data_IF_097005145649
#
_entry.id   IF_097005145649
#
_cell.length_a   1.000
_cell.length_b   1.000
_cell.length_c   1.000
_cell.angle_alpha   90.00
_cell.angle_beta   90.00
_cell.angle_gamma   90.00
#
_symmetry.space_group_name_H-M   'P 1'
#
loop_
_entity.id
_entity.type
_entity.pdbx_description
1 polymer ?
#
# COMPACT_ATOMS: atom_id res chain seq x y z
N UNK A 1 -12.69 5.16 -12.09
CA UNK A 1 -11.37 4.38 -11.63
C UNK A 1 -11.44 4.13 -10.33
N UNK A 2 -11.76 3.46 -9.49
CA UNK A 2 -12.20 3.16 -8.04
C UNK A 2 -10.73 1.97 -7.74
N UNK A 3 -10.00 2.17 -7.10
CA UNK A 3 -8.93 1.13 -6.57
C UNK A 3 -9.64 0.54 -5.36
N UNK A 4 -10.32 -0.46 -5.73
CA UNK A 4 -10.70 -1.82 -4.15
C UNK A 4 -9.86 -1.78 -3.41
N UNK A 5 -9.82 -2.01 -2.36
CA UNK A 5 -8.53 -2.20 -1.47
C UNK A 5 -8.95 -3.17 -0.54
N UNK A 6 -8.63 -3.96 0.15
CA UNK A 6 -9.00 -4.91 1.11
C UNK A 6 -8.04 -4.36 2.26
N UNK A 7 -9.21 -4.38 3.11
CA UNK A 7 -8.48 -3.04 4.28
C UNK A 7 -9.67 -4.33 6.12
N UNK A 8 -8.45 -4.51 6.37
CA UNK A 8 -8.76 -5.80 7.70
C UNK A 8 -8.16 -4.73 9.09
N UNK A 9 -8.74 -4.63 10.45
CA UNK A 9 -8.61 -4.82 11.76
C UNK A 9 -7.82 -3.27 12.64
N UNK A 10 -9.28 -3.26 13.32
CA UNK A 10 -8.21 -2.41 14.77
C UNK A 10 -7.92 -3.61 15.89
N UNK A 11 -7.20 -3.44 16.39
CA UNK A 11 -6.47 -3.54 17.15
C UNK A 11 -6.61 -3.43 19.18
N UNK A 12 -7.31 -4.11 19.47
CA UNK A 12 -7.26 -4.10 21.25
C UNK A 12 -6.96 -5.64 21.52
N UNK A 13 -5.55 -5.67 23.15
CA UNK A 13 -5.51 -6.52 23.58
C UNK A 13 -6.04 -7.66 24.93
N UNK A 14 -6.17 -8.95 24.70
CA UNK A 14 -5.65 -9.32 26.33
C UNK A 14 -6.93 -10.02 27.13
N UNK A 15 -6.62 -11.84 26.96
CA UNK A 15 -6.82 -12.22 27.90
C UNK A 15 -6.93 -13.81 27.82
N UNK A 16 -6.41 -14.66 28.56
CA UNK A 16 -6.40 -16.39 28.66
C UNK A 16 -6.63 -16.71 29.28
N UNK A 17 -7.84 -18.17 29.61
CA UNK A 17 -7.99 -19.27 30.23
C UNK A 17 -8.04 -20.55 29.17
N UNK A 18 -7.37 -21.60 29.29
CA UNK A 18 -7.64 -23.21 29.11
C UNK A 18 -8.45 -24.05 29.88
N UNK A 19 -9.15 -24.66 28.96
CA UNK A 19 -9.53 -25.97 29.40
C UNK A 19 -9.88 -26.87 27.77
N UNK A 20 -9.63 -28.19 28.54
CA UNK A 20 -9.32 -29.79 27.67
C UNK A 20 -10.43 -30.25 26.44
N UNK A 21 -9.90 -31.07 25.73
CA UNK A 21 -10.16 -30.72 24.46
C UNK A 21 -11.36 -31.17 24.14
N UNK A 22 -12.71 -30.81 23.80
CA UNK A 22 -13.66 -30.83 22.49
C UNK A 22 -13.11 -31.42 21.06
N UNK A 23 -13.95 -31.96 20.44
CA UNK A 23 -13.35 -31.88 19.15
C UNK A 23 -13.50 -30.53 18.91
N UNK A 24 -13.02 -30.17 18.11
CA UNK A 24 -13.07 -28.58 17.32
C UNK A 24 -13.54 -28.24 16.58
N UNK A 25 -14.61 -27.73 16.13
CA UNK A 25 -15.60 -27.66 15.03
C UNK A 25 -14.82 -26.85 14.44
N UNK A 26 -14.34 -27.40 12.60
CA UNK A 26 -13.32 -26.58 11.81
C UNK A 26 -13.30 -24.89 12.16
N UNK A 27 -11.80 -24.48 12.41
CA UNK A 27 -12.18 -23.32 13.00
C UNK A 27 -12.89 -22.50 11.95
N UNK A 28 -14.15 -21.56 12.49
CA UNK A 28 -14.86 -20.67 11.57
C UNK A 28 -13.93 -19.53 10.97
N UNK A 29 -14.28 -20.04 9.44
CA UNK A 29 -13.65 -18.64 8.88
C UNK A 29 -14.65 -17.66 8.54
N UNK A 30 -14.28 -16.33 8.93
CA UNK A 30 -14.94 -15.42 8.85
C UNK A 30 -15.05 -15.15 7.60
N UNK A 31 -16.23 -14.68 7.24
CA UNK A 31 -16.48 -13.69 5.59
C UNK A 31 -16.83 -12.65 5.98
N UNK A 32 -15.81 -11.76 5.30
CA UNK A 32 -15.47 -10.28 5.37
C UNK A 32 -16.13 -9.91 4.13
N UNK A 33 -17.11 -9.31 3.56
CA UNK A 33 -17.44 -7.85 2.64
C UNK A 33 -16.23 -6.75 2.59
N UNK A 34 -15.20 -6.45 1.85
CA UNK A 34 -14.52 -5.30 1.72
C UNK A 34 -15.09 -4.57 1.20
N UNK A 35 -14.78 -3.21 2.58
CA UNK A 35 -15.20 -2.10 2.47
C UNK A 35 -14.53 -1.44 0.94
N UNK A 36 -15.37 -0.94 0.58
CA UNK A 36 -14.52 0.25 -0.87
C UNK A 36 -14.07 1.58 -0.39
N UNK A 37 -12.60 1.90 -1.17
CA UNK A 37 -12.09 2.84 -0.24
C UNK A 37 -12.00 3.86 -1.25
N UNK A 38 -12.52 4.59 -1.52
CA UNK A 38 -12.35 5.55 -2.50
C UNK A 38 -11.52 7.39 -1.98
N UNK A 39 -10.13 6.53 -2.27
CA UNK A 39 -8.79 7.23 -2.04
C UNK A 39 -9.22 8.40 -3.41
N UNK A 40 -8.56 9.92 -2.63
CA UNK A 40 -8.92 11.11 -3.60
C UNK A 40 -7.31 11.14 -4.74
N UNK A 41 -6.34 10.51 -3.84
CA UNK A 41 -4.63 11.38 -4.27
C UNK A 41 -4.20 9.48 -3.98
N UNK A 42 -3.47 9.15 -5.49
CA UNK A 42 -2.80 7.95 -5.75
C UNK A 42 -1.71 7.25 -6.10
N UNK A 43 -0.86 7.37 -5.29
CA UNK A 43 0.77 7.39 -5.69
C UNK A 43 0.81 5.76 -6.51
N UNK A 44 1.31 5.96 -7.73
CA UNK A 44 1.26 4.23 -8.18
C UNK A 44 3.22 4.39 -8.13
N UNK A 45 2.95 3.12 -6.84
CA UNK A 45 3.94 2.77 -6.08
C UNK A 45 5.23 2.49 -7.20
N UNK A 46 5.19 1.55 -8.35
CA UNK A 46 5.46 0.62 -9.67
C UNK A 46 6.37 2.21 -10.41
N UNK A 47 5.86 3.45 -10.61
CA UNK A 47 6.46 4.32 -10.95
C UNK A 47 7.51 5.03 -10.29
N UNK A 48 7.75 4.65 -8.65
CA UNK A 48 8.34 5.66 -8.12
C UNK A 48 9.91 5.43 -8.17
N UNK A 49 10.74 6.39 -9.00
CA UNK A 49 11.87 6.35 -8.71
C UNK A 49 12.87 7.37 -8.05
N UNK A 50 14.46 6.65 -8.19
CA UNK A 50 15.06 8.21 -7.82
C UNK A 50 16.05 8.68 -9.48
N UNK A 51 16.23 9.87 -9.96
CA UNK A 51 16.72 10.35 -11.01
C UNK A 51 17.87 11.19 -10.56
N UNK A 52 18.98 10.99 -11.11
CA UNK A 52 20.38 11.84 -11.65
C UNK A 52 19.76 13.45 -10.99
N UNK A 53 19.62 14.67 -10.58
CA UNK A 53 19.52 15.77 -10.73
C UNK A 53 20.73 16.76 -12.09
N UNK A 54 20.26 17.31 -12.84
CA UNK A 54 20.91 17.60 -14.40
C UNK A 54 21.78 18.57 -13.97
N UNK A 55 20.76 19.33 -12.60
CA UNK A 55 22.13 20.73 -12.69
C UNK A 55 22.63 20.38 -11.12
N UNK A 56 22.77 19.85 -10.53
CA UNK A 56 23.60 19.59 -9.50
C UNK A 56 24.00 17.91 -9.24
N UNK A 57 25.02 17.63 -10.09
CA UNK A 57 25.57 16.39 -9.75
C UNK A 57 25.64 15.93 -8.55
N UNK A 58 25.76 14.44 -8.58
CA UNK A 58 26.06 13.90 -7.03
C UNK A 58 24.50 13.90 -5.91
N UNK A 59 23.70 14.66 -6.63
CA UNK A 59 22.15 15.01 -5.64
C UNK A 59 20.84 14.13 -6.96
N UNK A 60 20.23 13.31 -6.47
CA UNK A 60 19.43 12.55 -6.67
C UNK A 60 17.46 12.95 -6.36
N UNK A 61 17.12 13.25 -7.38
CA UNK A 61 15.53 13.51 -7.54
C UNK A 61 14.20 12.65 -7.52
N UNK A 62 13.73 12.42 -6.47
CA UNK A 62 12.70 11.47 -6.84
C UNK A 62 11.56 11.88 -7.97
N UNK A 63 10.99 10.76 -8.53
CA UNK A 63 9.88 11.00 -9.63
C UNK A 63 8.81 9.79 -9.59
N UNK A 64 7.66 9.87 -9.79
CA UNK A 64 6.65 9.33 -9.80
C UNK A 64 5.25 9.68 -10.36
N UNK A 65 4.53 8.48 -10.82
CA UNK A 65 3.38 9.07 -11.42
C UNK A 65 1.96 8.91 -9.99
N UNK A 66 1.19 9.43 -10.25
CA UNK A 66 -0.07 9.55 -9.34
C UNK A 66 -1.29 10.08 -10.40
N UNK A 67 -2.66 9.13 -9.37
CA UNK A 67 -3.91 10.14 -9.81
C UNK A 67 -4.12 11.12 -8.74
N UNK A 68 -5.18 11.75 -8.66
CA UNK A 68 -5.95 12.95 -8.31
C UNK A 68 -7.27 13.01 -8.89
N UNK A 69 -7.89 13.01 -7.76
CA UNK A 69 -9.50 13.42 -8.32
C UNK A 69 -9.73 14.61 -7.92
N UNK A 70 -9.12 15.42 -6.99
CA UNK A 70 -9.03 16.69 -6.19
C UNK A 70 -7.70 17.77 -6.65
N UNK A 71 -8.06 19.04 -6.68
CA UNK A 71 -6.86 19.34 -6.02
C UNK A 71 -5.68 18.86 -5.02
N UNK A 72 -4.25 19.26 -4.49
CA UNK A 72 -4.13 18.91 -3.12
C UNK A 72 -2.53 19.10 -3.11
N UNK A 73 -1.46 18.66 -2.28
CA UNK A 73 -0.02 18.61 -2.35
C UNK A 73 0.52 17.50 -1.97
N UNK A 74 1.70 17.58 -1.99
CA UNK A 74 2.66 16.61 -2.79
C UNK A 74 3.89 16.93 -1.64
N UNK A 75 4.28 16.13 -0.04
CA UNK A 75 5.07 16.24 0.80
C UNK A 75 6.45 15.50 0.90
N UNK A 76 7.35 15.57 -0.14
CA UNK A 76 8.84 14.84 0.39
C UNK A 76 9.43 14.69 1.68
N UNK A 77 9.47 13.92 2.17
CA UNK A 77 10.17 14.03 3.60
C UNK A 77 11.30 13.01 3.71
N UNK A 78 12.67 13.58 3.70
CA UNK A 78 13.80 12.21 4.34
C UNK A 78 14.21 12.19 5.57
N UNK A 79 14.47 10.86 5.78
CA UNK A 79 14.68 10.42 7.28
C UNK A 79 12.86 10.70 8.03
N UNK A 80 12.22 10.32 7.57
CA UNK A 80 10.84 11.12 7.81
C UNK A 80 10.48 9.85 8.71
N UNK A 81 9.59 10.08 10.08
CA UNK A 81 8.80 9.73 10.83
C UNK A 81 7.14 10.30 10.89
N UNK A 82 6.53 8.80 10.82
CA UNK A 82 5.00 9.23 11.04
C UNK A 82 4.38 9.13 12.49
N UNK A 83 3.76 9.98 12.69
CA UNK A 83 3.07 10.30 14.02
C UNK A 83 1.83 9.72 13.97
N UNK A 84 1.13 9.50 15.50
CA UNK A 84 -0.21 8.94 15.16
C UNK A 84 -1.51 9.90 14.50
N UNK A 85 -1.34 10.90 13.94
CA UNK A 85 -2.41 11.80 13.41
C UNK A 85 -1.87 12.17 12.23
N UNK A 86 -1.27 10.95 11.72
CA UNK A 86 -0.29 10.71 10.02
C UNK A 86 0.02 12.04 9.05
N UNK A 87 0.86 12.35 10.46
CA UNK A 87 1.74 14.12 9.87
C UNK A 87 2.82 13.26 9.87
N UNK A 88 3.85 13.84 8.74
CA UNK A 88 5.50 13.82 8.74
C UNK A 88 6.68 14.62 9.47
N UNK A 89 7.18 13.96 9.90
CA UNK A 89 8.43 14.87 10.64
C UNK A 89 9.54 14.66 9.40
N UNK A 90 10.59 15.21 9.72
CA UNK A 90 11.99 15.18 9.10
C UNK A 90 12.90 14.69 10.80
N UNK A 91 13.83 13.95 10.86
CA UNK A 91 14.51 13.68 11.78
C UNK A 91 15.74 14.87 11.68
N UNK A 92 16.14 15.14 10.44
CA UNK A 92 17.11 15.97 10.06
C UNK A 92 16.47 17.29 9.04
N UNK A 93 15.45 17.37 9.76
CA UNK A 93 15.29 18.60 9.25
C UNK A 93 16.03 19.89 9.03
N UNK A 94 17.01 20.17 9.34
CA UNK A 94 18.09 20.75 9.72
C UNK A 94 18.68 21.26 8.55
N UNK A 95 19.12 19.78 7.69
CA UNK A 95 19.94 19.37 6.44
C UNK A 95 19.19 18.97 5.46
N UNK A 96 17.49 18.64 5.84
CA UNK A 96 17.44 18.28 4.70
C UNK A 96 15.64 19.00 4.88
N UNK A 97 15.47 19.99 4.54
CA UNK A 97 14.12 20.54 4.72
C UNK A 97 12.99 19.68 3.91
N UNK A 98 11.71 19.76 4.13
CA UNK A 98 10.63 19.45 4.19
C UNK A 98 9.96 20.07 2.62
N UNK A 99 9.57 18.89 1.13
CA UNK A 99 9.82 19.60 0.42
C UNK A 99 8.16 19.28 -0.33
N UNK A 100 7.45 20.37 -0.50
CA UNK A 100 5.89 20.23 -0.73
C UNK A 100 5.56 21.22 -2.27
N UNK A 101 4.87 20.69 -2.66
CA UNK A 101 4.35 21.08 -3.91
C UNK A 101 2.72 20.73 -4.27
N UNK A 102 2.38 21.95 -4.30
CA UNK A 102 0.74 21.61 -4.79
C UNK A 102 0.39 21.55 -5.75
N UNK A 103 -0.43 20.99 -6.45
CA UNK A 103 -0.93 20.68 -7.66
C UNK A 103 -2.25 21.21 -7.76
N UNK A 104 -2.96 21.57 -8.54
CA UNK A 104 -4.18 22.41 -9.11
C UNK A 104 -5.13 21.53 -9.77
N UNK A 105 -4.96 20.62 -10.59
CA UNK A 105 -5.71 19.56 -11.27
C UNK A 105 -5.80 18.62 -10.74
N UNK A 106 -7.03 17.88 -10.58
CA UNK A 106 -7.38 16.39 -10.46
C UNK A 106 -7.02 15.93 -12.20
N UNK A 107 -6.86 14.46 -11.93
CA UNK A 107 -6.50 13.99 -13.65
C UNK A 107 -5.46 12.44 -13.08
N UNK A 108 -5.71 11.87 -14.43
CA UNK A 108 -5.01 10.09 -14.11
C UNK A 108 -4.10 10.27 -14.26
N UNK A 109 -2.91 9.71 -14.35
CA UNK A 109 -1.16 9.83 -14.98
C UNK A 109 -0.37 10.98 -14.84
N UNK A 110 -0.62 11.94 -13.85
CA UNK A 110 0.02 12.91 -13.48
C UNK A 110 1.47 12.35 -13.54
N UNK A 111 2.52 13.35 -13.84
CA UNK A 111 3.98 12.97 -13.37
C UNK A 111 4.48 13.86 -12.64
N UNK A 112 4.84 13.61 -11.54
CA UNK A 112 5.99 14.72 -10.08
C UNK A 112 7.02 13.88 -10.54
N UNK A 113 7.90 15.24 -10.73
CA UNK A 113 9.38 14.83 -10.85
C UNK A 113 10.13 16.33 -9.62
N UNK A 114 10.78 15.80 -8.89
CA UNK A 114 11.38 16.72 -7.40
C UNK A 114 11.92 17.67 -8.54
N UNK A 115 11.92 18.73 -8.07
CA UNK A 115 12.54 20.26 -8.72
C UNK A 115 14.14 20.26 -8.36
N UNK A 116 14.80 20.25 -9.71
CA UNK A 116 16.11 20.91 -9.47
C UNK A 116 16.73 21.52 -8.32
N UNK A 117 18.03 21.11 -7.52
CA UNK A 117 18.32 21.91 -6.69
C UNK A 117 18.10 21.55 -5.12
N UNK A 118 16.90 20.51 -5.73
CA UNK A 118 16.30 20.53 -4.11
C UNK A 118 16.26 18.33 -3.15
N UNK A 119 17.46 18.05 -4.43
CA UNK A 119 17.61 16.34 -4.68
C UNK A 119 18.31 16.05 -3.41
N UNK A 120 18.97 14.74 -2.74
CA UNK A 120 19.28 14.32 -2.04
C UNK A 120 21.17 13.78 -2.01
N UNK A 121 22.00 14.17 -1.59
CA UNK A 121 23.10 13.42 -1.91
C UNK A 121 23.38 11.91 -0.98
N UNK A 122 22.94 11.01 -1.19
CA UNK A 122 22.92 9.81 -0.74
C UNK A 122 24.13 9.51 0.25
N UNK A 123 24.75 10.10 -0.55
CA UNK A 123 26.63 9.98 0.08
C UNK A 123 27.07 10.39 1.57
N UNK A 124 26.13 11.50 2.08
CA UNK A 124 26.48 12.21 3.22
C UNK A 124 25.93 11.50 4.64
N UNK A 125 25.13 10.49 4.24
CA UNK A 125 24.80 9.83 5.30
C UNK A 125 24.98 8.39 5.06
N UNK A 126 25.13 7.89 6.67
CA UNK A 126 25.90 6.45 6.85
C UNK A 126 24.86 5.56 6.22
N UNK A 127 25.11 3.99 5.17
CA UNK A 127 24.63 3.00 5.14
C UNK A 127 23.66 2.47 5.78
N UNK A 128 23.79 2.39 7.18
CA UNK A 128 22.75 2.22 8.14
C UNK A 128 21.41 2.54 8.07
N UNK A 129 21.76 4.04 8.00
CA UNK A 129 20.35 4.74 8.17
C UNK A 129 19.69 4.66 6.44
N UNK A 130 20.40 4.74 5.74
CA UNK A 130 19.71 4.56 4.21
C UNK A 130 19.06 3.15 3.75
N UNK A 131 20.03 2.32 4.20
CA UNK A 131 19.67 0.66 3.69
C UNK A 131 19.08 0.00 4.91
N UNK A 132 17.36 0.51 5.55
CA UNK A 132 17.06 -0.35 6.90
C UNK A 132 16.64 -1.73 6.19
N UNK A 133 16.80 -2.34 6.92
CA UNK A 133 16.74 -4.09 6.10
C UNK A 133 15.78 -4.61 7.38
N UNK A 134 15.30 -3.72 8.73
CA UNK A 134 14.71 -4.36 9.50
C UNK A 134 13.25 -3.72 9.88
N UNK A 135 11.99 -4.56 10.13
CA UNK A 135 11.24 -4.59 10.24
C UNK A 135 10.44 -4.10 11.00
N UNK A 136 9.82 -2.42 11.22
CA UNK A 136 9.98 -1.77 12.39
C UNK A 136 10.51 -0.65 13.14
N UNK A 137 11.32 -0.23 11.82
CA UNK A 137 11.82 1.27 12.55
C UNK A 137 11.04 2.69 11.96
N UNK A 138 10.58 3.52 13.16
CA UNK A 138 10.22 4.30 12.91
C UNK A 138 10.49 5.08 12.62
N UNK A 139 11.76 5.37 11.67
CA UNK A 139 12.57 6.50 11.10
C UNK A 139 12.83 5.88 9.27
N UNK A 140 12.30 6.11 8.52
CA UNK A 140 11.90 5.91 7.09
C UNK A 140 12.94 6.94 6.39
N UNK A 141 14.04 6.26 5.55
CA UNK A 141 15.02 7.32 4.34
C UNK A 141 14.07 7.93 3.66
N UNK A 142 13.11 7.75 3.35
CA UNK A 142 12.20 8.39 2.54
C UNK A 142 10.48 8.27 2.48
N UNK A 143 9.84 8.88 2.75
CA UNK A 143 8.40 9.36 3.01
C UNK A 143 7.84 10.23 1.57
N UNK A 144 6.31 10.12 1.20
CA UNK A 144 6.13 10.75 0.14
C UNK A 144 4.40 10.27 0.80
N UNK A 145 4.04 12.10 1.40
CA UNK A 145 2.93 12.11 1.82
C UNK A 145 2.31 12.97 0.49
N UNK A 146 0.82 12.62 0.00
CA UNK A 146 -0.20 13.06 -1.14
C UNK A 146 -1.02 13.33 -0.07
N UNK A 147 -1.88 14.65 -0.16
CA UNK A 147 -2.86 15.23 0.36
C UNK A 147 -3.94 15.96 -0.38
N UNK A 148 -5.20 14.90 -0.04
CA UNK A 148 -6.18 16.31 -0.89
C UNK A 148 -6.75 17.59 -0.15
N UNK A 149 -6.87 18.61 -1.51
CA UNK A 149 -7.57 19.61 -0.91
C UNK A 149 -8.97 19.44 0.02
N UNK A 150 -9.22 20.24 1.34
CA UNK A 150 -9.83 19.91 1.94
C UNK A 150 -11.16 19.99 1.56
N UNK A 151 -12.34 19.11 1.38
CA UNK A 151 -13.59 19.54 1.11
C UNK A 151 -14.13 21.29 1.79
N UNK A 152 -14.78 21.54 1.46
CA UNK A 152 -15.32 22.84 2.52
C UNK A 152 -15.72 21.96 4.08
N UNK A 153 -16.05 23.11 4.75
CA UNK A 153 -15.92 22.83 5.83
C UNK A 153 -16.14 21.77 6.82
N UNK A 154 -15.36 20.81 7.83
CA UNK A 154 -16.17 19.89 8.20
C UNK A 154 -15.81 18.30 7.94
N UNK A 155 -14.78 18.29 6.38
CA UNK A 155 -14.46 16.96 6.68
C UNK A 155 -12.89 16.61 6.69
N UNK A 156 -12.54 15.58 7.20
CA UNK A 156 -11.35 15.07 6.90
C UNK A 156 -10.50 14.66 5.80
N UNK A 157 -9.40 15.48 5.84
CA UNK A 157 -8.17 16.00 4.61
C UNK A 157 -8.15 14.30 3.74
N UNK A 158 -8.44 13.58 3.24
CA UNK A 158 -7.89 12.71 2.51
C UNK A 158 -6.32 12.70 1.95
N UNK A 159 -6.03 11.81 2.24
CA UNK A 159 -4.15 11.95 2.73
C UNK A 159 -4.18 9.87 2.38
N UNK A 160 -2.69 10.06 1.62
CA UNK A 160 -1.83 8.80 1.99
C UNK A 160 -0.61 9.27 1.91
N UNK A 161 0.16 7.94 2.84
CA UNK A 161 1.83 8.45 2.89
C UNK A 161 2.24 7.16 2.03
N UNK A 162 3.46 7.29 1.79
CA UNK A 162 4.51 5.73 1.02
C UNK A 162 5.03 6.24 1.53
N UNK A 163 5.85 5.10 2.46
CA UNK A 163 6.97 4.93 2.80
C UNK A 163 7.93 4.26 2.11
N UNK A 164 8.95 4.58 2.16
CA UNK A 164 10.45 4.09 1.08
C UNK A 164 11.58 4.32 2.04
N UNK A 165 12.27 2.85 1.38
CA UNK A 165 13.76 2.18 1.78
C UNK A 165 14.43 2.48 0.48
N UNK A 166 15.74 2.62 0.67
CA UNK A 166 16.73 2.55 -0.10
C UNK A 166 17.19 0.90 -0.68
N UNK A 167 17.26 0.51 -1.60
CA UNK A 167 17.99 -0.74 -1.99
C UNK A 167 19.31 -0.37 -3.06
N UNK A 168 20.40 -0.98 -2.65
CA UNK A 168 21.97 -1.20 -3.17
C UNK A 168 21.93 -2.46 -4.28
N UNK A 169 21.53 -2.43 -5.54
CA UNK A 169 21.62 -3.43 -6.33
C UNK A 169 22.46 -3.18 -7.32
N UNK A 170 23.50 -4.20 -7.53
CA UNK A 170 25.06 -4.08 -8.32
C UNK A 170 25.20 -2.52 -8.33
N UNK A 171 25.32 -1.79 -7.31
CA UNK A 171 26.23 -0.70 -6.77
C UNK A 171 25.42 0.16 -6.92
N UNK A 172 24.13 0.14 -7.52
CA UNK A 172 23.06 1.34 -8.03
C UNK A 172 22.45 1.54 -6.93
N UNK A 173 21.68 2.51 -6.48
CA UNK A 173 20.94 2.56 -5.52
C UNK A 173 19.64 2.68 -6.34
N UNK A 174 18.27 1.80 -5.45
CA UNK A 174 16.90 2.16 -6.19
C UNK A 174 15.99 2.16 -4.57
N UNK A 175 15.04 2.41 -5.31
CA UNK A 175 14.08 2.82 -4.35
C UNK A 175 13.04 1.44 -4.01
N UNK A 176 12.69 1.22 -2.79
CA UNK A 176 11.82 -0.19 -2.35
C UNK A 176 10.55 0.50 -1.72
N UNK A 177 8.98 0.53 -1.95
CA UNK A 177 8.14 0.87 -1.02
C UNK A 177 7.99 -0.04 -0.28
N UNK A 178 7.95 0.21 1.18
CA UNK A 178 7.78 -0.11 2.25
C UNK A 178 6.14 -0.82 2.56
N UNK A 179 5.57 0.50 2.47
CA UNK A 179 4.09 0.56 3.09
C UNK A 179 3.79 2.07 2.51
N UNK A 180 1.96 1.52 2.03
CA UNK A 180 1.66 2.81 1.91
C UNK A 180 -0.12 2.85 2.54
N UNK A 181 0.06 3.58 3.41
CA UNK A 181 -1.31 4.39 3.92
C UNK A 181 -2.36 4.93 3.97
N UNK A 182 -3.79 5.13 3.72
CA UNK A 182 -4.31 5.77 3.83
C UNK A 182 -4.91 6.58 4.73
N UNK A 183 -5.34 7.83 4.63
CA UNK A 183 -6.63 8.11 5.69
C UNK A 183 -7.67 8.40 4.84
N UNK A 184 -8.64 8.19 4.81
CA UNK A 184 -10.03 8.47 4.32
C UNK A 184 -11.00 8.25 5.24
N UNK A 185 -11.91 9.65 5.46
CA UNK A 185 -12.93 9.61 6.21
C UNK A 185 -13.02 9.70 8.07
N UNK A 186 -11.32 9.58 8.22
CA UNK A 186 -11.31 9.42 9.82
C UNK A 186 -10.76 7.89 10.29
N UNK A 187 -10.46 7.61 9.25
CA UNK A 187 -10.20 6.09 9.30
C UNK A 187 -8.48 6.19 8.73
N UNK A 188 -7.40 5.49 9.51
CA UNK A 188 -5.99 4.79 8.74
C UNK A 188 -6.35 3.56 8.14
N UNK A 189 -6.06 3.35 6.94
CA UNK A 189 -5.79 1.96 6.28
C UNK A 189 -4.46 1.61 5.55
N UNK A 190 -4.50 0.67 6.05
CA UNK A 190 -2.84 -0.04 5.18
C UNK A 190 -3.40 -1.05 3.65
N UNK A 191 -2.59 -0.25 2.61
CA UNK A 191 -2.71 -0.87 1.57
C UNK A 191 -1.58 -2.13 1.66
N UNK A 192 -2.06 -3.62 1.23
CA UNK A 192 -1.74 -4.73 1.29
C UNK A 192 -1.88 -5.32 -0.48
N UNK A 193 -0.58 -5.83 -0.86
CA UNK A 193 -0.58 -6.34 -2.57
C UNK A 193 -1.76 -7.67 -2.06
N UNK A 194 -2.17 -8.28 -3.45
CA UNK A 194 -3.30 -9.63 -3.59
C UNK A 194 -2.34 -10.48 -4.19
N UNK A 195 -1.81 -10.83 -3.96
CA UNK A 195 -1.10 -12.19 -5.10
C UNK A 195 -2.21 -13.13 -6.02
N UNK A 196 -1.92 -13.30 -7.02
CA UNK A 196 -2.87 -13.94 -7.67
C UNK A 196 -3.65 -13.46 -8.99
N UNK A 197 -3.63 -12.11 -8.52
CA UNK A 197 -4.53 -11.35 -9.31
C UNK A 197 -3.81 -11.69 -11.00
N UNK A 198 -2.84 -11.71 -11.30
CA UNK A 198 -2.08 -11.48 -12.95
C UNK A 198 -2.25 -13.16 -13.28
N UNK A 199 -2.35 -14.47 -12.51
CA UNK A 199 -2.30 -15.82 -13.00
C UNK A 199 -3.19 -16.42 -13.52
N UNK A 200 -3.92 -15.46 -14.70
CA UNK A 200 -4.64 -15.87 -14.87
C UNK A 200 -6.14 -15.49 -14.35
N UNK A 201 -7.65 -15.55 -14.82
CA UNK A 201 -8.52 -15.07 -14.19
C UNK A 201 -9.75 -16.49 -13.72
N UNK A 202 -9.49 -17.38 -13.72
CA UNK A 202 -10.44 -18.57 -13.27
C UNK A 202 -9.72 -19.21 -12.10
N UNK A 203 -10.54 -19.75 -10.96
CA UNK A 203 -10.92 -20.06 -10.08
C UNK A 203 -9.83 -21.47 -10.45
N UNK A 204 -8.89 -21.66 -9.28
CA UNK A 204 -7.76 -22.85 -9.63
C UNK A 204 -8.28 -24.16 -9.20
N UNK A 205 -9.49 -24.28 -8.71
CA UNK A 205 -9.91 -25.46 -7.97
C UNK A 205 -11.34 -25.85 -8.78
N UNK A 206 -11.72 -25.01 -9.57
CA UNK A 206 -13.10 -25.59 -10.05
C UNK A 206 -12.48 -25.18 -12.09
N UNK A 207 -11.63 -24.70 -12.29
CA UNK A 207 -11.10 -23.92 -13.25
C UNK A 207 -12.48 -23.49 -14.40
N UNK A 208 -13.68 -23.12 -13.63
CA UNK A 208 -14.60 -22.50 -14.38
C UNK A 208 -14.95 -20.91 -14.04
N UNK A 209 -15.30 -20.57 -12.96
CA UNK A 209 -15.32 -19.38 -12.51
C UNK A 209 -14.58 -18.15 -11.84
N UNK A 210 -14.76 -17.19 -12.39
CA UNK A 210 -13.86 -16.37 -11.54
C UNK A 210 -13.14 -16.12 -10.40
N UNK A 211 -12.02 -16.00 -10.23
CA UNK A 211 -11.45 -15.49 -8.85
C UNK A 211 -12.18 -14.68 -7.92
N UNK A 212 -12.74 -14.45 -6.94
CA UNK A 212 -13.26 -13.44 -6.39
C UNK A 212 -13.13 -13.10 -4.75
N UNK A 213 -12.29 -14.47 -4.69
CA UNK A 213 -11.94 -14.37 -3.25
C UNK A 213 -10.68 -14.64 -2.52
N UNK A 214 -10.01 -13.55 -2.05
CA UNK A 214 -8.65 -13.27 -1.51
C UNK A 214 -8.86 -14.35 0.36
N UNK A 215 -7.58 -15.53 0.57
CA UNK A 215 -7.42 -15.97 1.47
C UNK A 215 -6.41 -15.21 2.29
N UNK A 216 -6.87 -14.81 3.73
CA UNK A 216 -6.19 -14.54 4.56
C UNK A 216 -5.13 -15.61 5.88
N UNK A 217 -4.19 -14.99 6.18
CA UNK A 217 -3.17 -13.98 6.10
C UNK A 217 -1.81 -14.16 4.69
N UNK A 218 -2.41 -15.00 4.04
CA UNK A 218 -1.69 -15.12 3.18
C UNK A 218 -1.73 -14.30 1.70
N UNK A 219 -3.02 -13.32 1.58
CA UNK A 219 -3.30 -12.70 0.57
C UNK A 219 -3.25 -13.33 -1.21
N UNK A 220 -3.87 -14.55 -1.10
CA UNK A 220 -3.72 -15.02 -2.26
C UNK A 220 -5.56 -15.11 -3.04
N UNK A 221 -5.24 -14.73 -3.95
CA UNK A 221 -6.31 -14.36 -4.21
C UNK A 221 -6.55 -15.80 -5.79
N UNK A 222 -7.06 -16.51 -5.22
CA UNK A 222 -6.89 -17.62 -6.25
C UNK A 222 -8.15 -18.94 -6.71
N UNK A 223 -9.40 -18.87 -5.58
CA UNK A 223 -10.88 -19.35 -6.25
C UNK A 223 -11.68 -18.20 -6.03
N UNK A 224 -12.64 -19.30 -6.55
CA UNK A 224 -13.94 -18.40 -6.48
C UNK A 224 -15.21 -18.70 -5.29
N UNK A 225 -15.61 -17.59 -4.74
CA UNK A 225 -16.63 -17.69 -3.53
C UNK A 225 -17.73 -19.23 -3.63
N UNK A 226 -17.99 -19.55 -4.42
CA UNK A 226 -18.12 -20.93 -4.52
C UNK A 226 -17.74 -22.17 -3.52
N UNK A 227 -16.27 -21.93 -4.49
CA UNK A 227 -14.83 -22.75 -3.96
C UNK A 227 -14.24 -22.57 -2.79
N UNK A 228 -14.15 -21.52 -2.23
CA UNK A 228 -13.96 -20.94 -1.41
C UNK A 228 -15.00 -21.35 0.07
N UNK A 229 -16.07 -21.28 0.15
CA UNK A 229 -17.31 -22.21 0.95
C UNK A 229 -17.24 -23.52 1.09
N UNK A 230 -16.79 -24.07 -0.28
CA UNK A 230 -16.59 -25.54 0.04
C UNK A 230 -15.21 -26.06 1.15
N UNK A 231 -14.33 -24.93 0.67
CA UNK A 231 -12.73 -25.26 1.22
C UNK A 231 -12.97 -25.53 3.03
N UNK A 232 -13.63 -24.98 3.46
CA UNK A 232 -14.26 -24.75 5.01
C UNK A 232 -14.92 -26.06 5.46
N UNK A 233 -14.99 -27.28 4.14
CA UNK A 233 -15.31 -28.91 4.66
C UNK A 233 -14.30 -29.51 5.06
N UNK A 234 -12.53 -28.82 4.38
CA UNK A 234 -11.76 -29.56 4.20
C UNK A 234 -10.44 -29.21 4.56
N UNK A 235 -9.28 -28.97 4.28
CA UNK A 235 -7.73 -28.69 5.41
C UNK A 235 -7.93 -27.17 5.83
N UNK A 236 -8.73 -26.90 5.46
CA UNK A 236 -8.38 -25.00 5.20
C UNK A 236 -7.55 -24.22 5.19
N UNK A 237 -6.69 -24.69 4.20
CA UNK A 237 -5.20 -24.14 3.68
C UNK A 237 -5.54 -23.13 2.12
N UNK A 238 -5.04 -22.68 1.78
CA UNK A 238 -4.69 -22.00 0.70
C UNK A 238 -4.45 -23.08 -0.28
N UNK A 239 -4.76 -22.83 -1.40
CA UNK A 239 -4.39 -23.77 -2.48
C UNK A 239 -3.36 -23.43 -3.01
N UNK A 240 -2.62 -22.53 -2.98
CA UNK A 240 -1.33 -21.88 -3.64
C UNK A 240 -0.48 -22.02 -2.54
N UNK A 241 -0.14 -21.54 -1.48
CA UNK A 241 1.17 -21.44 -0.62
C UNK A 241 0.83 -22.26 0.27
N UNK A 242 -0.36 -23.14 0.67
CA UNK A 242 -0.84 -24.23 1.58
C UNK A 242 -0.68 -23.67 2.79
N UNK A 243 -0.58 -22.46 3.41
CA UNK A 243 -0.55 -21.47 4.51
C UNK A 243 -2.31 -21.66 4.49
N UNK A 244 -2.60 -22.29 6.25
CA UNK A 244 -4.05 -22.00 6.77
C UNK A 244 -4.89 -21.05 6.98
N UNK A 245 -6.04 -21.00 6.03
CA UNK A 245 -6.96 -20.26 6.25
C UNK A 245 -7.46 -19.38 7.35
N UNK A 246 -7.10 -18.04 7.83
CA UNK A 246 -7.98 -17.68 8.83
C UNK A 246 -9.21 -17.19 8.57
N UNK A 247 -8.96 -16.30 7.33
CA UNK A 247 -10.21 -15.53 7.13
C UNK A 247 -10.27 -15.54 5.41
N UNK A 248 -12.09 -15.43 4.43
CA UNK A 248 -11.77 -15.39 3.52
C UNK A 248 -12.83 -13.93 3.40
N UNK A 249 -12.03 -13.37 2.11
CA UNK A 249 -12.68 -12.50 1.94
C UNK A 249 -12.96 -12.17 0.12
N UNK A 250 -14.33 -12.10 0.38
CA UNK A 250 -15.10 -12.32 -1.28
C UNK A 250 -15.30 -10.29 -2.13
N UNK A 251 -14.86 -10.07 -3.06
CA UNK A 251 -14.40 -9.12 -2.96
C UNK A 251 -16.39 -9.32 -4.29
N UNK A 252 -16.99 -8.07 -4.45
CA UNK A 252 -18.06 -8.12 -4.90
C UNK A 252 -17.82 -7.99 -6.85
N UNK A 253 -18.48 -8.65 -7.62
CA UNK A 253 -18.27 -8.41 -8.93
C UNK A 253 -18.83 -7.43 -9.96
N UNK A 254 -18.20 -5.95 -9.46
CA UNK A 254 -18.10 -4.89 -10.32
C UNK A 254 -17.12 -4.15 -10.40
N UNK A 255 -16.14 -4.96 -11.39
CA UNK A 255 -14.78 -3.76 -12.01
C UNK A 255 -13.82 -4.99 -12.37
N UNK A 256 -13.98 -6.29 -12.76
CA UNK A 256 -13.15 -7.19 -13.74
C UNK A 256 -13.73 -7.22 -14.83
N UNK A 257 -14.38 -6.53 -15.57
CA UNK A 257 -14.91 -6.63 -17.63
C UNK A 257 -13.49 -5.79 -17.71
N UNK A 258 -13.14 -6.70 -18.42
CA UNK A 258 -11.92 -6.48 -19.45
C UNK A 258 -12.57 -5.05 -20.96
N UNK A 259 -12.15 -4.01 -20.27
CA UNK A 259 -12.20 -3.45 -21.64
C UNK A 259 -10.64 -2.06 -21.11
N UNK A 260 -9.85 -2.56 -21.78
CA UNK A 260 -8.72 -2.19 -22.32
C UNK A 260 -7.63 -3.37 -22.76
N UNK A 261 -7.91 -3.59 -23.57
CA UNK A 261 -6.85 -4.44 -24.67
C UNK A 261 -7.39 -4.55 -25.87
N UNK A 262 -6.93 -3.48 -27.09
CA UNK A 262 -6.49 -3.17 -28.13
C UNK A 262 -6.45 -2.09 -28.72
N UNK A 263 -5.83 -1.74 -29.28
CA UNK A 263 -5.16 -0.03 -30.39
C UNK A 263 -4.50 0.20 -29.05
#
# INVERSE_FOLDING_TARGET
MGNIFCCCCRIRDGGKKHKVPATTPPPYIEYQKPATIRNEVNLRKETLRLRPDPENPGQLLVSFSFDATVPGRITLVFFAEEDSQFNLTATKGDTLPLITFDFEKGGLGHKYVQPSGTGVDLSLFEDSELFKEEVGTCTYPLAVKMEAAAPEEGKSRNAQITQVTFVKEKGEVKIRVVKQLLWVNGARYELQDIYGTDQGKECVVCLSEARDTIVLPCRHMCMCSGCAKALRFQKNECPVCRQPAERLVELEGNGYSNEDKHI
#
